data_IF_870135281660
#
_entry.id   IF_870135281660
#
_cell.length_a   1.000
_cell.length_b   1.000
_cell.length_c   1.000
_cell.angle_alpha   90.00
_cell.angle_beta   90.00
_cell.angle_gamma   90.00
#
_symmetry.space_group_name_H-M   'P 1'
#
loop_
_entity.id
_entity.type
_entity.pdbx_description
1 polymer ?
#
# COMPACT_ATOMS: atom_id res chain seq x y z
N UNK A 1 34.68 -13.43 -81.24
CA UNK A 1 33.13 -14.05 -80.81
C UNK A 1 32.78 -15.13 -80.36
N UNK A 2 33.25 -14.90 -78.96
CA UNK A 2 32.03 -14.62 -77.74
C UNK A 2 30.90 -15.54 -78.03
N UNK A 3 31.31 -16.71 -77.06
CA UNK A 3 29.92 -17.00 -75.86
C UNK A 3 30.51 -17.08 -74.69
N UNK A 4 29.97 -16.52 -73.38
CA UNK A 4 30.67 -17.42 -72.53
C UNK A 4 29.05 -17.07 -71.61
N UNK A 5 28.01 -17.69 -70.54
CA UNK A 5 27.14 -17.52 -69.63
C UNK A 5 27.91 -16.88 -68.60
N UNK A 6 26.65 -16.21 -68.19
CA UNK A 6 26.00 -15.81 -67.23
C UNK A 6 24.97 -15.85 -66.25
N UNK A 7 24.98 -16.46 -65.15
CA UNK A 7 23.58 -17.13 -64.72
C UNK A 7 22.94 -15.54 -64.02
N UNK A 8 21.65 -15.71 -64.13
CA UNK A 8 20.64 -15.10 -63.45
C UNK A 8 20.72 -15.54 -61.51
N UNK A 9 21.11 -14.45 -60.57
CA UNK A 9 20.66 -14.53 -59.44
C UNK A 9 19.48 -13.85 -58.83
N UNK A 10 18.53 -14.41 -58.78
CA UNK A 10 17.09 -13.83 -58.52
C UNK A 10 17.58 -13.84 -57.31
N UNK A 11 17.97 -12.55 -56.15
CA UNK A 11 18.22 -12.49 -54.60
C UNK A 11 16.55 -11.94 -54.33
N UNK A 12 15.61 -12.63 -53.93
CA UNK A 12 14.64 -12.00 -52.95
C UNK A 12 14.85 -11.91 -51.63
N UNK A 13 14.99 -9.75 -51.60
CA UNK A 13 14.76 -9.56 -50.48
C UNK A 13 13.71 -9.41 -49.89
N UNK A 14 14.01 -10.21 -48.94
CA UNK A 14 13.15 -10.25 -47.28
C UNK A 14 13.68 -9.45 -46.83
N UNK A 15 12.24 -8.49 -47.00
CA UNK A 15 11.98 -7.67 -45.70
C UNK A 15 11.59 -7.82 -44.94
N UNK A 16 12.21 -7.93 -43.74
CA UNK A 16 12.19 -8.33 -42.30
C UNK A 16 11.41 -7.32 -41.94
N UNK A 17 9.96 -7.38 -41.50
CA UNK A 17 9.34 -6.45 -41.04
C UNK A 17 9.72 -6.87 -39.63
N UNK A 18 10.93 -6.02 -39.14
CA UNK A 18 10.91 -5.54 -37.55
C UNK A 18 9.02 -5.47 -36.85
N UNK A 19 8.51 -6.04 -36.41
CA UNK A 19 7.34 -6.10 -35.90
C UNK A 19 8.41 -5.08 -34.71
N UNK A 20 8.30 -3.95 -34.54
CA UNK A 20 8.11 -3.29 -33.00
C UNK A 20 7.02 -3.63 -32.37
N UNK A 21 6.82 -4.29 -31.76
CA UNK A 21 5.72 -4.31 -30.49
C UNK A 21 6.17 -3.09 -29.44
N UNK A 22 5.37 -1.89 -29.83
CA UNK A 22 4.79 -0.85 -29.31
C UNK A 22 4.48 -1.33 -28.17
N UNK A 23 5.29 -1.62 -26.86
CA UNK A 23 4.63 -1.40 -25.63
C UNK A 23 3.71 -0.75 -25.41
N UNK A 24 2.60 -1.54 -25.66
CA UNK A 24 1.40 0.06 -24.42
C UNK A 24 1.76 1.04 -23.71
N UNK A 25 1.70 2.08 -23.98
CA UNK A 25 1.37 2.88 -22.47
C UNK A 25 0.41 2.73 -21.82
N UNK A 26 0.99 1.97 -20.65
CA UNK A 26 -0.06 1.45 -19.82
C UNK A 26 -0.72 3.06 -19.07
N UNK A 27 -1.71 2.43 -18.86
CA UNK A 27 -2.71 3.62 -18.47
C UNK A 27 -2.94 4.30 -17.03
N UNK A 28 -2.06 5.71 -17.08
CA UNK A 28 -2.21 6.33 -16.41
C UNK A 28 -3.75 6.93 -16.17
N UNK A 29 -4.37 6.69 -15.26
CA UNK A 29 -5.84 7.38 -15.09
C UNK A 29 -5.78 8.50 -13.95
N UNK A 30 -6.70 9.06 -14.32
CA UNK A 30 -7.21 10.25 -13.24
C UNK A 30 -7.51 9.70 -11.84
N UNK A 31 -7.38 10.76 -10.60
CA UNK A 31 -7.72 10.67 -9.19
C UNK A 31 -8.84 10.18 -9.62
N UNK A 32 -9.70 9.13 -8.86
CA UNK A 32 -10.41 8.19 -9.12
C UNK A 32 -11.38 9.06 -8.06
N UNK A 33 -11.36 9.94 -6.84
CA UNK A 33 -11.90 10.04 -6.21
C UNK A 33 -12.85 11.58 -5.95
N UNK A 34 -13.22 12.10 -5.32
CA UNK A 34 -13.62 13.56 -4.90
C UNK A 34 -12.07 14.20 -5.26
N UNK A 35 -12.39 15.81 -5.56
CA UNK A 35 -11.94 16.77 -5.63
C UNK A 35 -10.98 17.02 -4.14
N UNK A 36 -9.31 17.25 -4.19
CA UNK A 36 -8.73 17.93 -3.02
C UNK A 36 -10.17 18.70 -2.15
N UNK A 37 -10.27 19.72 -3.09
CA UNK A 37 -11.21 20.98 -2.47
C UNK A 37 -12.80 20.17 -1.96
N UNK A 38 -12.83 19.11 -2.28
CA UNK A 38 -14.37 18.62 -1.85
C UNK A 38 -14.00 17.86 -0.55
N UNK A 39 -12.97 16.92 -0.42
CA UNK A 39 -12.53 16.17 0.35
C UNK A 39 -12.10 16.73 1.91
N UNK A 40 -12.02 16.29 2.96
CA UNK A 40 -12.35 16.66 4.23
C UNK A 40 -10.85 17.39 4.54
N UNK A 41 -10.83 18.36 4.98
CA UNK A 41 -9.87 18.51 6.05
C UNK A 41 -9.73 18.71 7.45
N UNK A 42 -8.79 17.83 8.11
CA UNK A 42 -8.49 16.89 9.09
C UNK A 42 -7.19 17.51 9.99
N UNK A 43 -6.92 18.59 9.56
CA UNK A 43 -5.41 19.05 10.37
C UNK A 43 -6.05 19.82 11.23
N UNK A 44 -7.07 20.32 11.63
CA UNK A 44 -6.96 20.93 13.00
C UNK A 44 -7.89 19.57 13.84
N UNK A 45 -7.57 18.47 13.71
CA UNK A 45 -7.83 17.76 14.70
C UNK A 45 -7.98 17.56 16.47
N UNK A 46 -6.62 18.19 16.45
CA UNK A 46 -6.13 19.03 17.88
C UNK A 46 -6.60 19.82 18.71
N UNK A 47 -7.44 20.82 17.82
CA UNK A 47 -8.30 21.67 18.12
C UNK A 47 -7.59 22.74 17.43
N UNK A 48 -8.53 24.15 18.13
CA UNK A 48 -8.31 26.11 17.26
C UNK A 48 -6.23 25.81 17.52
N UNK A 49 -5.94 26.51 16.17
CA UNK A 49 -4.53 26.97 16.25
C UNK A 49 -3.92 25.67 15.28
N UNK A 50 -2.39 26.57 15.41
CA UNK A 50 -1.50 25.77 15.00
C UNK A 50 -1.09 24.68 16.18
N UNK A 51 -0.70 23.49 15.69
CA UNK A 51 -0.21 22.22 16.34
C UNK A 51 0.44 21.35 16.01
N UNK A 52 0.64 20.13 15.99
CA UNK A 52 1.53 19.21 15.87
C UNK A 52 1.21 18.76 14.25
N UNK A 53 -0.10 18.92 14.06
CA UNK A 53 -0.46 17.83 12.97
C UNK A 53 -0.64 19.59 11.45
N UNK A 54 -0.10 20.15 12.21
CA UNK A 54 0.31 21.59 10.78
C UNK A 54 1.46 21.18 10.45
N UNK A 55 2.54 20.28 10.85
CA UNK A 55 3.88 20.38 10.60
C UNK A 55 3.87 18.75 10.67
N UNK A 56 4.94 18.20 9.52
CA UNK A 56 5.11 17.35 8.87
C UNK A 56 4.95 15.87 9.21
N UNK A 57 3.80 15.80 8.81
CA UNK A 57 3.02 14.63 8.56
C UNK A 57 3.38 13.26 7.54
N UNK A 58 4.04 12.33 7.59
CA UNK A 58 4.59 11.56 7.49
C UNK A 58 3.77 10.31 6.78
N UNK A 59 2.94 9.54 7.47
CA UNK A 59 2.82 8.17 7.26
C UNK A 59 1.41 8.30 7.66
N UNK A 60 0.23 7.13 7.21
CA UNK A 60 -0.85 6.67 7.94
C UNK A 60 -0.95 5.39 7.76
N UNK A 61 -1.84 4.56 8.62
CA UNK A 61 -2.37 3.42 8.37
C UNK A 61 -3.63 3.13 8.41
N UNK A 62 -4.57 2.35 8.33
CA UNK A 62 -5.83 1.82 8.78
C UNK A 62 -5.95 0.58 9.29
N UNK A 63 -6.44 0.83 10.91
CA UNK A 63 -6.64 -0.55 11.53
C UNK A 63 -8.26 -0.89 11.21
N UNK A 64 -8.59 -1.70 10.26
CA UNK A 64 -9.94 -2.24 9.88
C UNK A 64 -10.52 -2.78 11.64
N UNK A 65 -9.58 -4.01 11.94
CA UNK A 65 -9.71 -4.46 13.25
C UNK A 65 -10.64 -3.57 14.48
N UNK A 66 -9.85 -2.64 14.36
CA UNK A 66 -10.40 -1.46 15.87
C UNK A 66 -11.04 -0.11 14.90
N UNK A 67 -10.96 0.03 14.32
CA UNK A 67 -11.29 1.25 13.50
C UNK A 67 -10.90 2.89 13.59
N UNK A 68 -9.58 2.21 13.57
CA UNK A 68 -8.37 3.10 14.24
C UNK A 68 -7.98 3.59 12.71
N UNK A 69 -7.53 5.07 12.67
CA UNK A 69 -6.77 5.95 11.37
C UNK A 69 -5.77 6.07 12.67
N UNK A 70 -4.00 4.97 11.93
CA UNK A 70 -2.79 5.64 13.01
C UNK A 70 -1.88 6.70 11.79
N UNK A 71 -1.84 8.04 12.32
CA UNK A 71 -1.56 8.96 11.99
C UNK A 71 0.37 9.03 12.37
N UNK A 72 1.11 9.50 11.58
CA UNK A 72 2.60 9.57 11.96
C UNK A 72 3.01 10.78 11.47
N UNK A 73 4.18 11.75 12.07
CA UNK A 73 4.70 12.54 12.01
C UNK A 73 6.24 12.26 12.38
N UNK A 74 7.03 12.83 10.89
CA UNK A 74 8.20 12.59 11.29
C UNK A 74 9.28 13.95 11.98
N UNK A 75 8.97 14.98 11.99
CA UNK A 75 9.74 15.70 12.87
C UNK A 75 8.76 17.00 13.64
N UNK A 76 9.43 17.51 14.44
CA UNK A 76 11.07 18.13 14.31
C UNK A 76 11.81 17.28 15.16
N UNK A 77 12.79 16.76 14.35
CA UNK A 77 13.69 15.62 15.13
C UNK A 77 13.70 16.50 16.72
N UNK A 78 14.13 15.76 17.64
CA UNK A 78 14.09 14.18 17.35
C UNK A 78 12.35 13.49 18.05
N UNK A 79 11.57 14.69 17.88
CA UNK A 79 10.44 14.48 18.39
C UNK A 79 9.02 14.14 17.51
N UNK A 80 9.43 12.73 16.51
CA UNK A 80 8.10 12.43 15.95
C UNK A 80 6.98 12.26 16.74
N UNK A 81 5.65 11.85 16.06
CA UNK A 81 4.81 11.25 16.96
C UNK A 81 3.77 10.91 16.46
N UNK A 82 3.52 9.79 16.81
CA UNK A 82 2.17 8.46 16.58
C UNK A 82 0.75 8.88 16.96
N UNK A 83 -0.21 9.05 16.55
CA UNK A 83 -1.36 9.55 16.87
C UNK A 83 -2.23 7.99 16.83
N UNK A 84 -3.38 7.61 17.15
CA UNK A 84 -4.89 6.72 17.71
C UNK A 84 -5.61 7.89 17.08
N UNK A 85 -6.23 7.79 15.93
CA UNK A 85 -7.58 8.39 15.51
C UNK A 85 -8.64 7.48 15.64
N UNK A 86 -9.71 8.54 15.60
CA UNK A 86 -10.84 7.72 15.77
C UNK A 86 -12.29 8.17 15.20
N UNK A 87 -13.44 8.19 14.45
CA UNK A 87 -14.71 8.48 14.01
C UNK A 87 -15.54 8.50 15.57
N UNK A 88 -16.00 9.77 15.80
CA UNK A 88 -16.84 10.13 16.36
C UNK A 88 -17.82 10.91 16.03
N UNK A 89 -19.16 10.45 15.56
CA UNK A 89 -20.40 11.03 14.62
C UNK A 89 -19.26 11.30 13.44
N UNK A 90 -19.99 12.15 12.50
CA UNK A 90 -19.53 13.14 11.57
C UNK A 90 -17.87 13.73 11.26
N UNK A 91 -17.41 13.52 12.76
CA UNK A 91 -16.42 14.19 13.37
C UNK A 91 -15.01 12.88 13.35
N UNK A 92 -14.10 13.99 13.08
CA UNK A 92 -13.14 12.66 13.97
C UNK A 92 -12.08 13.85 15.47
N UNK A 93 -11.70 12.37 16.27
CA UNK A 93 -11.10 13.11 17.61
C UNK A 93 -9.86 11.90 17.73
N UNK A 94 -8.64 12.72 18.48
CA UNK A 94 -7.66 11.87 18.71
C UNK A 94 -8.57 10.90 19.80
N UNK A 95 -8.11 9.09 19.73
CA UNK A 95 -9.00 8.42 20.31
C UNK A 95 -8.29 8.63 22.24
N UNK A 96 -8.91 7.98 23.37
CA UNK A 96 -9.07 8.17 24.38
C UNK A 96 -9.03 6.71 24.82
N UNK A 97 -8.68 6.24 25.45
CA UNK A 97 -8.28 4.69 26.21
C UNK A 97 -8.58 5.08 27.33
N UNK A 98 -9.38 4.78 28.61
CA UNK A 98 -8.81 4.67 30.18
C UNK A 98 -8.11 6.11 30.57
N UNK A 99 -8.69 7.42 30.32
CA UNK A 99 -8.40 8.68 30.10
C UNK A 99 -7.09 8.76 29.77
N UNK A 100 -6.48 8.20 29.13
CA UNK A 100 -5.10 8.30 28.31
C UNK A 100 -5.03 8.59 27.16
N UNK A 101 -4.75 9.52 26.07
CA UNK A 101 -4.89 10.10 24.66
C UNK A 101 -3.78 9.05 24.42
N UNK A 102 -4.47 8.80 22.87
CA UNK A 102 -3.69 7.70 21.97
C UNK A 102 -2.68 8.48 21.35
N UNK A 103 -1.77 8.74 21.74
CA UNK A 103 -0.74 10.02 21.25
C UNK A 103 0.69 9.27 22.03
N UNK A 104 1.60 9.21 20.83
CA UNK A 104 3.34 8.26 21.40
C UNK A 104 4.40 9.82 20.93
N UNK A 105 5.14 10.13 21.91
CA UNK A 105 6.14 10.64 21.38
C UNK A 105 7.19 10.26 21.35
N UNK A 106 8.29 10.90 21.02
CA UNK A 106 10.15 10.50 21.42
C UNK A 106 10.11 8.90 20.33
N UNK A 107 9.67 9.00 19.35
CA UNK A 107 9.65 7.71 18.70
C UNK A 107 11.17 7.88 17.48
N UNK A 108 11.56 9.04 17.81
CA UNK A 108 13.08 9.40 16.33
C UNK A 108 12.57 9.89 14.98
N UNK A 109 12.95 9.86 14.15
CA UNK A 109 12.50 9.76 12.63
C UNK A 109 11.69 9.72 12.41
N UNK A 110 10.24 9.05 12.36
CA UNK A 110 9.19 8.45 11.81
C UNK A 110 8.84 8.44 10.71
N UNK A 111 9.24 7.72 9.60
CA UNK A 111 8.31 8.30 8.32
C UNK A 111 7.10 7.16 8.19
N UNK A 112 7.80 6.14 8.48
CA UNK A 112 6.44 5.06 7.81
C UNK A 112 6.00 4.68 9.16
N UNK A 113 4.71 3.82 8.94
CA UNK A 113 3.79 3.06 9.76
C UNK A 113 3.16 1.71 9.14
N UNK A 114 2.87 0.84 9.48
CA UNK A 114 1.77 -0.34 8.93
C UNK A 114 1.76 -1.57 10.61
N UNK A 115 0.79 -2.28 10.08
CA UNK A 115 -0.13 -3.27 11.27
C UNK A 115 0.21 -4.45 10.61
N UNK A 116 0.29 -5.46 11.65
CA UNK A 116 0.49 -6.67 11.34
C UNK A 116 -0.83 -7.56 11.84
N UNK A 117 -1.68 -8.13 11.31
CA UNK A 117 -2.70 -8.88 11.90
C UNK A 117 -1.93 -10.43 13.05
N UNK A 118 -1.21 -10.79 13.06
CA UNK A 118 -0.73 -11.69 13.84
C UNK A 118 -0.47 -11.10 15.37
N UNK A 119 0.07 -10.02 15.28
CA UNK A 119 0.35 -8.67 16.71
C UNK A 119 -0.71 -7.86 16.87
N UNK A 120 -1.88 -8.37 17.28
CA UNK A 120 -3.00 -7.23 17.48
C UNK A 120 -2.48 -6.51 18.54
N UNK A 121 -2.59 -5.00 18.91
CA UNK A 121 -1.90 -3.84 19.53
C UNK A 121 -0.53 -4.04 19.14
N UNK A 122 -0.43 -3.72 18.06
CA UNK A 122 1.44 -3.27 17.62
C UNK A 122 0.83 -2.42 16.82
N UNK A 123 1.87 -1.59 16.59
CA UNK A 123 2.09 -1.11 15.34
C UNK A 123 3.42 -0.92 15.06
N UNK A 124 3.74 -1.30 13.74
CA UNK A 124 4.98 -1.05 13.36
C UNK A 124 5.53 0.29 12.38
N UNK A 125 6.55 0.66 13.20
CA UNK A 125 7.10 2.25 12.81
C UNK A 125 8.43 2.13 12.03
N UNK A 126 8.83 2.71 11.08
CA UNK A 126 10.66 2.76 10.26
C UNK A 126 10.74 4.50 10.65
N UNK A 127 11.83 4.19 10.94
CA UNK A 127 12.67 5.22 11.48
C UNK A 127 13.92 5.40 10.92
N UNK A 128 13.60 6.68 9.75
CA UNK A 128 14.34 6.97 8.63
C UNK A 128 15.79 7.61 9.06
N UNK A 129 16.13 8.18 10.09
CA UNK A 129 17.89 9.02 10.52
C UNK A 129 18.31 7.40 11.49
N UNK A 130 17.44 6.52 11.77
CA UNK A 130 18.10 5.50 12.38
C UNK A 130 18.36 3.70 11.56
N UNK A 131 17.42 3.97 10.29
CA UNK A 131 17.20 3.10 9.93
C UNK A 131 16.73 1.93 10.26
N UNK A 132 15.27 1.94 11.10
CA UNK A 132 15.47 0.76 12.09
C UNK A 132 13.55 1.07 11.83
N UNK A 133 13.38 -0.95 11.83
CA UNK A 133 11.69 -0.71 12.30
C UNK A 133 11.80 -1.45 13.39
N UNK A 134 10.32 -1.00 14.39
CA UNK A 134 10.14 -1.03 15.71
C UNK A 134 9.03 -1.31 15.99
N UNK A 135 8.93 -3.08 16.54
CA UNK A 135 7.06 -2.96 16.70
C UNK A 135 7.09 -2.51 18.12
N UNK A 136 5.78 -1.20 18.35
CA UNK A 136 5.52 -0.52 19.30
C UNK A 136 4.33 -1.03 20.09
N UNK A 137 4.09 -1.49 21.12
CA UNK A 137 2.76 -2.49 21.45
C UNK A 137 2.05 -0.47 21.93
N UNK A 138 1.31 -0.95 21.82
CA UNK A 138 -0.16 0.43 21.41
C UNK A 138 -1.26 -0.07 22.64
N UNK A 139 -1.18 -1.21 23.58
CA UNK A 139 -1.66 -1.66 24.50
C UNK A 139 -2.17 -0.55 25.51
N UNK A 140 -1.58 0.48 25.75
CA UNK A 140 -1.67 1.28 26.63
C UNK A 140 -1.33 2.67 26.12
N UNK A 141 -2.31 3.55 26.00
CA UNK A 141 -2.59 4.76 25.29
C UNK A 141 -1.39 5.90 25.96
N UNK A 142 -0.65 6.51 24.95
CA UNK A 142 0.58 7.11 25.87
C UNK A 142 1.74 6.64 25.95
N UNK A 143 1.62 5.88 26.24
CA UNK A 143 3.09 4.62 27.14
C UNK A 143 3.99 4.15 25.77
N UNK A 144 4.94 4.75 25.44
CA UNK A 144 6.28 4.47 24.74
C UNK A 144 6.42 2.28 25.10
N UNK A 145 6.36 1.55 24.65
CA UNK A 145 6.44 0.17 24.94
C UNK A 145 7.58 -0.77 23.39
N UNK A 146 8.52 -0.51 23.05
CA UNK A 146 8.98 -1.10 22.07
C UNK A 146 9.56 -2.34 22.41
N UNK A 147 8.99 -3.10 21.85
CA UNK A 147 8.17 -4.81 22.14
C UNK A 147 10.02 -5.27 21.68
N UNK A 148 10.08 -4.77 20.27
CA UNK A 148 11.39 -5.19 19.25
C UNK A 148 11.59 -3.86 18.49
N UNK A 149 13.00 -4.31 18.14
CA UNK A 149 13.80 -3.43 17.08
C UNK A 149 14.65 -3.98 15.97
N UNK A 150 14.93 -3.80 14.94
CA UNK A 150 15.60 -4.29 14.07
C UNK A 150 16.08 -3.28 13.14
N UNK A 151 17.37 -3.36 13.06
CA UNK A 151 18.75 -2.55 12.44
C UNK A 151 18.44 -2.89 11.03
N UNK A 152 18.22 -2.08 9.75
CA UNK A 152 18.45 -2.61 8.61
C UNK A 152 19.26 -1.74 7.63
N UNK A 153 20.38 -1.46 7.91
CA UNK A 153 21.08 -0.59 7.59
C UNK A 153 21.97 -1.94 6.24
N UNK A 154 22.11 -3.03 6.52
CA UNK A 154 22.85 -3.98 6.08
C UNK A 154 21.53 -4.35 4.76
N UNK A 155 20.80 -3.76 4.70
CA UNK A 155 19.56 -4.39 3.53
C UNK A 155 19.05 -2.82 2.67
N UNK A 156 19.00 -2.39 3.45
CA UNK A 156 17.87 -0.87 3.05
C UNK A 156 19.08 0.26 2.86
N UNK A 157 19.37 0.63 1.40
CA UNK A 157 20.23 2.02 2.08
C UNK A 157 19.77 3.57 2.19
N UNK A 158 20.64 3.68 2.91
CA UNK A 158 20.42 5.20 3.19
C UNK A 158 21.60 6.28 3.00
N UNK A 159 21.80 7.28 2.70
CA UNK A 159 22.75 8.55 2.76
C UNK A 159 22.12 9.51 2.91
N UNK A 160 22.89 10.56 3.45
CA UNK A 160 22.67 12.19 3.42
C UNK A 160 21.22 12.55 4.13
N UNK A 161 20.88 11.87 5.24
CA UNK A 161 19.16 11.88 5.52
C UNK A 161 18.90 10.92 5.01
N UNK A 162 18.67 10.47 3.70
CA UNK A 162 17.73 10.18 3.05
C UNK A 162 17.96 8.66 3.50
N UNK A 163 16.71 7.57 3.15
CA UNK A 163 16.59 6.39 3.78
C UNK A 163 14.82 5.72 3.37
N UNK A 164 14.64 5.28 4.68
CA UNK A 164 13.14 4.73 4.44
C UNK A 164 12.24 5.66 4.69
N UNK A 165 11.12 5.52 3.76
CA UNK A 165 9.98 6.62 3.70
C UNK A 165 9.04 5.78 4.13
N UNK A 166 8.47 4.54 2.68
CA UNK A 166 7.77 3.48 2.74
C UNK A 166 7.46 2.15 3.75
N UNK A 167 6.12 1.65 4.37
CA UNK A 167 6.37 0.62 5.44
C UNK A 167 4.68 -0.18 4.98
N UNK A 168 4.92 -1.14 4.56
CA UNK A 168 3.95 -2.15 4.83
C UNK A 168 4.03 -3.74 5.15
N UNK A 169 2.98 -4.43 5.70
CA UNK A 169 3.16 -5.29 5.68
C UNK A 169 2.16 -6.33 4.27
N UNK A 170 2.70 -7.25 4.06
CA UNK A 170 2.48 -8.31 3.38
C UNK A 170 1.97 -9.61 3.14
N UNK A 171 0.58 -10.40 3.89
CA UNK A 171 0.60 -11.57 4.29
C UNK A 171 0.71 -12.58 3.79
N UNK A 172 1.65 -13.42 4.02
CA UNK A 172 1.26 -14.98 3.42
C UNK A 172 0.68 -15.17 2.37
N UNK A 173 -0.99 -15.33 3.19
CA UNK A 173 -2.00 -16.08 2.61
C UNK A 173 -1.66 -14.88 0.47
N UNK A 174 -1.26 -13.62 0.79
CA UNK A 174 -1.61 -12.82 -0.65
C UNK A 174 -0.75 -12.97 -1.45
N UNK A 175 1.04 -13.44 -0.38
CA UNK A 175 2.10 -13.93 -1.41
C UNK A 175 1.83 -14.99 -1.83
N UNK A 176 1.19 -16.03 -1.61
CA UNK A 176 1.16 -17.51 -1.69
C UNK A 176 -0.22 -17.55 -3.06
N UNK A 177 -1.63 -16.93 -2.75
CA UNK A 177 -1.94 -16.84 -3.69
C UNK A 177 -1.71 -15.95 -5.28
N UNK A 178 -0.39 -14.58 -5.34
CA UNK A 178 -0.24 -14.01 -6.54
C UNK A 178 1.12 -14.81 -6.85
N UNK A 179 1.48 -16.24 -6.13
CA UNK A 179 3.00 -16.49 -6.65
C UNK A 179 3.83 -16.29 -6.38
N UNK A 180 3.90 -14.88 -5.04
CA UNK A 180 5.10 -14.15 -6.10
C UNK A 180 6.39 -14.67 -5.46
N UNK A 181 7.09 -14.48 -6.01
CA UNK A 181 8.40 -14.77 -6.18
C UNK A 181 9.54 -13.36 -6.41
N UNK A 182 10.52 -13.23 -5.50
CA UNK A 182 11.81 -12.57 -5.46
C UNK A 182 12.42 -12.64 -6.40
N UNK A 183 13.00 -14.08 -6.72
CA UNK A 183 13.95 -14.53 -7.50
C UNK A 183 13.13 -15.09 -9.05
N UNK A 184 13.69 -14.56 -9.82
CA UNK A 184 12.95 -15.46 -11.23
C UNK A 184 13.26 -16.71 -11.16
N UNK A 185 12.33 -17.43 -11.93
CA UNK A 185 12.26 -18.72 -11.45
C UNK A 185 12.22 -19.58 -10.35
N UNK A 186 12.30 -18.41 -9.21
CA UNK A 186 12.73 -19.51 -7.92
C UNK A 186 11.48 -19.37 -6.93
N UNK A 187 11.28 -20.50 -5.94
CA UNK A 187 11.04 -20.47 -5.03
C UNK A 187 9.74 -19.89 -4.88
N UNK A 188 8.41 -19.89 -4.28
CA UNK A 188 7.37 -18.92 -4.00
C UNK A 188 8.05 -18.24 -2.74
N UNK A 189 8.26 -16.88 -2.50
CA UNK A 189 8.76 -15.87 -1.20
C UNK A 189 7.66 -15.50 -0.43
N UNK A 190 7.82 -16.45 1.13
CA UNK A 190 7.11 -15.69 2.24
C UNK A 190 7.56 -15.59 3.82
N UNK A 191 6.88 -15.65 4.54
CA UNK A 191 7.81 -15.74 6.17
C UNK A 191 7.74 -17.02 6.54
N UNK A 192 9.11 -16.87 6.97
CA UNK A 192 9.53 -18.26 7.64
C UNK A 192 9.78 -18.19 8.90
N UNK A 193 9.76 -16.86 9.37
CA UNK A 193 10.37 -16.10 10.67
C UNK A 193 9.16 -16.09 11.49
N UNK A 194 8.26 -16.04 11.52
CA UNK A 194 6.72 -16.53 12.20
C UNK A 194 5.91 -15.27 12.55
N UNK A 195 6.04 -14.16 11.85
CA UNK A 195 5.17 -13.06 11.41
C UNK A 195 3.76 -13.40 10.78
N UNK A 196 3.65 -14.12 9.98
CA UNK A 196 3.14 -14.93 8.77
C UNK A 196 2.57 -13.57 7.51
N UNK A 197 3.72 -13.39 6.87
CA UNK A 197 4.18 -12.33 5.94
C UNK A 197 5.45 -11.31 5.84
N UNK A 198 5.30 -10.68 4.89
CA UNK A 198 6.92 -10.51 4.59
C UNK A 198 6.56 -8.44 4.80
N UNK A 199 7.52 -8.22 5.26
CA UNK A 199 7.44 -6.11 5.25
C UNK A 199 7.88 -5.68 3.97
N UNK A 200 7.49 -5.11 3.31
CA UNK A 200 7.98 -4.34 1.94
C UNK A 200 8.64 -2.82 2.54
N UNK A 201 9.33 -2.48 2.21
CA UNK A 201 10.35 -1.28 2.45
C UNK A 201 10.73 -0.45 1.41
N UNK A 202 9.99 0.78 1.51
CA UNK A 202 9.91 1.70 0.42
C UNK A 202 11.38 2.80 0.58
N UNK A 203 12.09 2.94 -0.31
CA UNK A 203 13.61 3.22 -0.46
C UNK A 203 13.25 5.00 -0.89
N UNK A 204 13.41 6.34 -0.23
CA UNK A 204 13.41 7.63 -0.85
C UNK A 204 14.71 7.47 -2.41
N UNK A 205 15.66 7.03 -1.78
CA UNK A 205 17.25 7.12 -2.92
C UNK A 205 16.93 6.52 -4.27
N UNK A 206 16.27 5.67 -4.23
CA UNK A 206 16.44 4.57 -5.32
C UNK A 206 14.91 4.26 -6.06
N UNK A 207 14.11 4.52 -5.33
CA UNK A 207 12.69 3.80 -5.28
C UNK A 207 12.17 3.08 -5.47
N UNK A 208 12.74 2.00 -4.99
CA UNK A 208 12.80 0.27 -4.76
C UNK A 208 11.82 -0.11 -3.47
N UNK A 209 11.73 -0.95 -3.61
CA UNK A 209 10.73 -1.91 -2.35
C UNK A 209 11.63 -2.85 -2.34
N UNK A 210 12.38 -2.70 -0.85
CA UNK A 210 12.95 -4.04 0.08
C UNK A 210 12.25 -4.66 0.69
N UNK A 211 12.57 -5.93 0.40
CA UNK A 211 11.36 -7.20 1.11
C UNK A 211 11.93 -7.67 1.89
N UNK A 212 11.69 -7.87 3.24
CA UNK A 212 12.06 -8.31 4.99
C UNK A 212 11.23 -8.96 5.13
N UNK A 213 11.48 -10.17 6.06
CA UNK A 213 10.96 -11.12 6.93
C UNK A 213 11.58 -11.08 8.35
N UNK A 214 10.94 -10.41 9.22
CA UNK A 214 11.09 -9.77 10.42
C UNK A 214 10.80 -11.28 11.31
N UNK A 215 11.80 -11.60 12.55
CA UNK A 215 11.80 -12.34 13.24
C UNK A 215 11.04 -11.79 14.82
N UNK A 216 9.56 -12.34 14.96
CA UNK A 216 9.25 -11.94 16.25
C UNK A 216 9.98 -12.14 17.69
N UNK A 217 10.83 -12.65 17.30
CA UNK A 217 11.85 -14.04 18.50
C UNK A 217 13.06 -13.12 18.65
N UNK A 218 13.58 -12.67 18.11
CA UNK A 218 15.06 -11.34 17.59
C UNK A 218 15.26 -10.62 17.15
N UNK A 219 16.15 -9.59 17.25
CA UNK A 219 16.54 -8.77 16.07
C UNK A 219 17.02 -9.27 15.01
N UNK A 220 16.70 -10.73 14.65
CA UNK A 220 17.61 -10.91 13.73
C UNK A 220 16.06 -10.61 12.33
N UNK A 221 16.23 -10.56 10.98
CA UNK A 221 16.02 -10.02 9.58
C UNK A 221 16.00 -11.37 8.49
N UNK A 222 15.49 -11.72 7.59
CA UNK A 222 16.18 -11.99 6.09
C UNK A 222 15.33 -11.28 5.40
N UNK A 223 16.64 -10.49 4.41
CA UNK A 223 16.76 -9.89 3.33
C UNK A 223 16.42 -11.04 1.87
N UNK A 224 15.00 -10.93 1.55
CA UNK A 224 14.79 -11.58 0.25
C UNK A 224 15.56 -10.91 -0.95
N UNK A 225 15.18 -9.74 -1.21
CA UNK A 225 15.70 -8.73 -2.52
C UNK A 225 15.02 -7.39 -2.50
N UNK A 226 15.43 -6.77 -3.51
CA UNK A 226 14.42 -5.73 -3.79
C UNK A 226 14.06 -5.92 -5.13
N UNK A 227 12.63 -4.90 -5.16
CA UNK A 227 12.21 -4.19 -6.56
C UNK A 227 12.06 -3.39 -6.92
N UNK A 228 12.34 -2.91 -8.51
CA UNK A 228 11.95 -1.63 -9.05
C UNK A 228 10.52 -1.25 -9.00
N UNK A 229 10.54 0.20 -8.72
CA UNK A 229 9.12 0.62 -9.14
C UNK A 229 9.36 1.36 -10.84
N UNK A 230 8.48 2.29 -10.66
CA UNK A 230 8.50 2.85 -12.27
C UNK A 230 9.27 4.59 -12.09
N UNK A 231 9.46 4.96 -10.60
CA UNK A 231 9.50 6.10 -10.62
C UNK A 231 11.12 5.95 -8.71
N UNK A 232 11.79 6.75 -9.05
CA UNK A 232 12.80 7.44 -8.38
C UNK A 232 12.52 7.36 -7.24
N UNK A 233 11.86 7.59 -6.24
CA UNK A 233 11.02 7.63 -4.86
C UNK A 233 9.94 7.30 -4.61
N UNK A 234 9.91 6.94 -3.15
CA UNK A 234 8.68 6.74 -2.58
C UNK A 234 8.36 7.10 -1.11
N UNK A 235 7.46 7.21 -1.44
CA UNK A 235 7.17 8.18 -0.20
C UNK A 235 5.99 7.69 0.93
N UNK A 236 5.23 6.26 0.46
CA UNK A 236 4.43 5.64 1.00
C UNK A 236 4.02 4.02 0.55
N UNK A 237 4.63 3.29 1.60
CA UNK A 237 3.62 1.34 0.64
C UNK A 237 1.91 1.14 1.45
N UNK A 238 1.10 0.78 1.27
CA UNK A 238 0.09 0.48 1.47
C UNK A 238 -0.63 -0.86 0.80
N UNK A 239 -0.68 -1.80 1.30
CA UNK A 239 -1.50 -2.93 0.44
C UNK A 239 -2.55 -3.45 1.13
N UNK A 240 -3.44 -3.22 0.05
CA UNK A 240 -4.68 -3.01 -0.11
C UNK A 240 -5.23 -4.46 0.00
N UNK A 241 -5.75 -5.31 1.22
CA UNK A 241 -5.90 -6.36 1.25
C UNK A 241 -7.01 -6.93 0.21
N UNK A 242 -8.23 -6.17 0.16
CA UNK A 242 -9.53 -6.09 -0.70
C UNK A 242 -9.42 -6.13 -2.21
N UNK A 243 -8.24 -5.35 -2.69
CA UNK A 243 -7.47 -5.78 -4.10
C UNK A 243 -6.62 -7.00 -4.07
N UNK A 244 -6.06 -7.01 -3.30
CA UNK A 244 -4.12 -7.92 -3.06
C UNK A 244 -3.29 -6.91 -3.80
N UNK A 245 -3.52 -5.78 -4.05
CA UNK A 245 -2.68 -4.85 -4.74
C UNK A 245 -2.16 -3.89 -3.42
N UNK A 246 -0.57 -3.51 -4.37
CA UNK A 246 -0.09 -2.77 -3.43
C UNK A 246 0.35 -1.39 -3.94
N UNK A 247 -0.20 -0.57 -3.02
CA UNK A 247 -0.20 1.11 -3.59
C UNK A 247 0.75 1.45 -3.38
N UNK A 248 1.52 2.17 -4.51
CA UNK A 248 3.19 2.89 -3.85
C UNK A 248 2.93 3.98 -4.47
N UNK A 249 2.78 5.16 -3.12
CA UNK A 249 3.02 6.41 -3.42
C UNK A 249 4.39 6.98 -3.59
N UNK A 250 4.04 7.69 -4.66
CA UNK A 250 5.65 8.73 -5.30
C UNK A 250 5.69 9.80 -4.99
N UNK A 251 6.71 10.21 -4.47
CA UNK A 251 7.34 11.69 -3.62
C UNK A 251 7.67 12.61 -5.20
N UNK A 252 8.69 13.43 -4.81
CA UNK A 252 9.61 14.23 -5.45
C UNK A 252 8.62 15.17 -6.69
N UNK A 253 7.81 15.54 -5.51
CA UNK A 253 6.58 16.44 -6.59
C UNK A 253 5.63 15.37 -7.35
N UNK A 254 5.94 14.31 -7.32
CA UNK A 254 5.20 13.19 -8.36
C UNK A 254 3.49 13.26 -7.93
N UNK A 255 3.60 13.17 -6.82
CA UNK A 255 2.38 13.25 -6.00
C UNK A 255 1.34 11.75 -6.46
N UNK A 256 1.85 10.97 -7.06
CA UNK A 256 1.31 9.75 -7.51
C UNK A 256 1.37 8.17 -7.23
N UNK A 257 -0.09 7.47 -7.21
CA UNK A 257 0.00 6.02 -7.07
C UNK A 257 0.43 5.15 -8.30
N UNK A 258 1.35 4.28 -8.17
CA UNK A 258 1.47 3.46 -8.83
C UNK A 258 1.20 2.08 -8.22
N UNK A 259 -0.19 1.56 -8.49
CA UNK A 259 -1.15 0.45 -8.39
C UNK A 259 -0.48 -0.73 -8.98
N UNK A 260 0.44 -1.87 -8.31
CA UNK A 260 1.12 -2.64 -8.37
C UNK A 260 0.17 -4.49 -7.94
N UNK A 261 0.50 -5.26 -8.87
CA UNK A 261 0.09 -6.90 -8.48
C UNK A 261 1.17 -6.68 -7.78
N UNK A 262 0.77 -7.71 -6.80
CA UNK A 262 2.22 -9.04 -5.97
C UNK A 262 2.31 -10.06 -6.93
N UNK A 263 2.41 -10.33 -8.08
CA UNK A 263 3.50 -10.60 -9.21
C UNK A 263 4.49 -10.06 -9.57
N UNK A 264 5.47 -10.53 -9.69
CA UNK A 264 6.70 -9.84 -10.71
C UNK A 264 7.17 -9.94 -12.13
N UNK A 265 7.67 -8.93 -12.47
CA UNK A 265 8.12 -9.59 -13.82
C UNK A 265 9.94 -8.86 -14.01
N UNK A 266 10.58 -9.86 -14.71
CA UNK A 266 11.69 -9.16 -14.54
C UNK A 266 13.23 -10.12 -13.85
N UNK A 267 13.84 -9.65 -13.93
CA UNK A 267 15.50 -10.58 -13.42
C UNK A 267 16.23 -9.48 -12.67
N UNK A 268 16.87 -10.04 -11.46
CA UNK A 268 17.82 -9.80 -10.76
C UNK A 268 17.36 -7.85 -10.55
N UNK A 269 18.49 -7.37 -10.39
CA UNK A 269 17.75 -5.68 -9.97
C UNK A 269 17.02 -4.97 -10.88
N UNK A 270 16.36 -5.35 -12.14
CA UNK A 270 15.31 -4.69 -13.14
C UNK A 270 13.91 -5.44 -12.49
N UNK A 271 13.67 -6.64 -11.64
CA UNK A 271 13.12 -7.53 -11.18
C UNK A 271 11.86 -6.04 -10.69
N UNK A 272 10.32 -6.02 -10.98
CA UNK A 272 9.67 -5.26 -10.37
C UNK A 272 8.21 -5.78 -10.42
N UNK A 273 7.35 -5.24 -9.29
CA UNK A 273 6.20 -5.75 -9.34
C UNK A 273 5.36 -5.70 -10.71
N UNK A 274 4.18 -6.05 -11.33
CA UNK A 274 3.44 -5.75 -12.41
C UNK A 274 2.39 -4.60 -11.93
N UNK A 275 2.75 -3.68 -12.53
CA UNK A 275 2.36 -2.52 -12.49
C UNK A 275 0.67 -2.75 -13.02
N UNK A 276 -0.27 -2.59 -12.15
CA UNK A 276 -1.85 -2.35 -12.87
C UNK A 276 -1.96 -0.92 -13.63
N UNK A 277 -1.62 0.30 -12.90
CA UNK A 277 -2.21 1.45 -13.37
C UNK A 277 -1.38 2.12 -12.58
N UNK A 278 -1.09 3.44 -12.92
CA UNK A 278 -0.88 4.58 -12.30
C UNK A 278 -1.81 5.56 -12.04
N UNK A 279 -2.50 6.24 -11.08
CA UNK A 279 -3.46 6.73 -10.52
C UNK A 279 -2.58 8.15 -10.54
N UNK A 280 -3.32 9.18 -11.15
CA UNK A 280 -2.60 10.81 -10.77
C UNK A 280 -2.67 11.28 -9.37
N UNK A 281 -2.34 12.41 -9.64
CA UNK A 281 -2.62 13.34 -8.08
C UNK A 281 -3.56 14.04 -8.17
N UNK A 282 -3.91 13.91 -6.59
CA UNK A 282 -5.49 14.55 -6.30
C UNK A 282 -6.09 15.37 -7.10
N UNK A 283 -7.25 15.34 -8.19
CA UNK A 283 -7.64 16.53 -8.70
C UNK A 283 -8.30 17.82 -7.78
N UNK A 284 -6.98 18.59 -8.31
CA UNK A 284 -6.74 20.02 -7.53
C UNK A 284 -5.49 20.71 -6.59
N UNK A 285 -5.00 19.18 -6.08
CA UNK A 285 -4.09 19.53 -5.56
C UNK A 285 -3.09 20.13 -6.06
N UNK A 286 -2.33 21.18 -4.76
CA UNK A 286 -0.93 21.90 -5.37
C UNK A 286 0.49 20.77 -5.91
N UNK A 287 0.49 21.22 -7.07
CA UNK A 287 1.81 20.46 -7.63
C UNK A 287 3.39 20.36 -7.09
N UNK A 288 3.12 20.69 -5.88
CA UNK A 288 4.38 21.22 -4.74
C UNK A 288 3.73 20.87 -3.20
N UNK A 289 2.91 20.00 -3.55
CA UNK A 289 2.33 18.83 -2.48
C UNK A 289 2.94 18.17 -1.89
N UNK A 290 3.88 17.95 -0.54
CA UNK A 290 4.71 16.90 0.04
C UNK A 290 3.50 15.70 0.54
N UNK A 291 2.59 15.24 -0.79
CA UNK A 291 1.81 13.76 -0.29
C UNK A 291 2.99 12.78 0.36
N UNK A 292 2.71 12.45 1.94
CA UNK A 292 4.04 11.40 1.98
C UNK A 292 2.94 10.30 2.38
N UNK A 293 2.16 9.85 3.13
CA UNK A 293 1.65 9.10 3.59
C UNK A 293 0.09 8.66 2.86
N UNK A 294 -0.47 7.37 2.96
CA UNK A 294 -1.18 7.12 2.76
C UNK A 294 -2.53 5.97 3.41
N UNK A 295 -3.25 6.21 3.72
CA UNK A 295 -4.16 4.81 4.35
C UNK A 295 -5.28 5.00 4.10
N UNK A 296 -5.82 3.61 3.22
CA UNK A 296 -7.24 3.53 2.38
C UNK A 296 -7.42 2.25 3.75
N UNK A 297 -8.85 2.42 3.55
CA UNK A 297 -9.75 1.51 4.35
C UNK A 297 -10.04 0.26 3.69
N UNK A 298 -10.70 -0.64 4.30
CA UNK A 298 -10.90 -2.20 4.19
C UNK A 298 -11.96 -1.51 3.37
N UNK A 299 -12.26 -3.02 1.97
CA UNK A 299 -13.24 -3.26 0.95
C UNK A 299 -14.90 -3.04 2.05
N UNK A 300 -14.79 -3.99 3.49
CA UNK A 300 -16.10 -4.26 3.77
C UNK A 300 -16.72 -3.17 4.03
N UNK A 301 -16.32 -1.94 4.44
CA UNK A 301 -16.81 -0.62 4.85
C UNK A 301 -17.17 -0.26 3.53
N UNK A 302 -17.50 -0.56 2.26
CA UNK A 302 -18.12 -0.09 0.79
C UNK A 302 -19.58 -0.48 1.30
N UNK A 303 -20.39 0.40 1.91
CA UNK A 303 -21.93 0.43 2.10
C UNK A 303 -22.66 -0.29 0.91
N UNK A 304 -23.44 -1.33 1.35
CA UNK A 304 -24.59 -2.35 0.23
C UNK A 304 -25.70 -1.74 0.11
N UNK A 305 -25.52 -0.16 0.30
CA UNK A 305 -26.61 0.32 0.11
C UNK A 305 -27.43 1.46 -1.12
N UNK A 306 -28.32 1.30 -1.48
CA UNK A 306 -28.92 1.93 -2.74
C UNK A 306 -29.05 3.77 -2.16
N UNK A 307 -28.09 4.33 -1.82
CA UNK A 307 -27.47 5.60 -1.39
C UNK A 307 -26.10 6.35 -2.11
N UNK A 308 -26.09 7.72 -2.05
CA UNK A 308 -25.29 8.15 -2.68
C UNK A 308 -23.72 8.09 -2.29
N UNK A 309 -23.65 7.10 -1.43
CA UNK A 309 -22.55 6.31 -1.18
C UNK A 309 -22.15 4.79 -1.22
N UNK A 310 -22.98 4.38 -2.15
CA UNK A 310 -22.66 3.33 -2.75
C UNK A 310 -21.77 2.96 -3.48
N UNK A 311 -20.81 1.98 -2.94
CA UNK A 311 -19.78 1.56 -3.86
C UNK A 311 -18.19 2.68 -3.32
N UNK A 312 -18.59 3.19 -2.78
CA UNK A 312 -17.25 4.10 -2.32
C UNK A 312 -16.51 3.63 -1.10
N UNK A 313 -15.67 4.09 -0.73
CA UNK A 313 -14.66 3.61 0.43
C UNK A 313 -13.93 5.05 1.08
N UNK A 314 -13.20 5.32 2.29
CA UNK A 314 -12.44 6.14 2.72
C UNK A 314 -10.71 6.05 2.18
N UNK A 315 -9.86 7.41 1.73
CA UNK A 315 -8.75 7.32 1.42
C UNK A 315 -8.03 8.10 2.52
N UNK A 316 -7.27 8.55 3.26
CA UNK A 316 -6.52 9.65 4.05
C UNK A 316 -5.19 9.70 3.26
N UNK A 317 -4.55 11.06 2.85
CA UNK A 317 -3.45 11.29 2.72
C UNK A 317 -2.43 12.23 3.84
N UNK A 318 -1.51 12.11 4.40
CA UNK A 318 -1.00 13.27 5.02
C UNK A 318 0.34 13.66 4.15
N UNK A 319 0.55 14.97 4.74
CA UNK A 319 1.10 16.21 3.78
C UNK A 319 2.16 16.55 4.51
N UNK A 320 3.28 15.98 4.16
CA UNK A 320 4.64 17.08 4.85
C UNK A 320 4.59 18.41 4.30
N UNK A 321 5.13 19.24 5.47
CA UNK A 321 5.21 20.81 5.64
C UNK A 321 3.68 21.21 4.90
N UNK A 322 2.25 20.81 5.15
CA UNK A 322 1.37 20.81 4.91
C UNK A 322 0.49 21.48 5.21
N UNK A 323 1.28 22.63 6.61
CA UNK A 323 0.34 23.55 6.98
C UNK A 323 -0.78 23.45 7.44
N UNK A 324 -1.54 24.43 7.11
CA UNK A 324 -3.44 24.28 7.53
C UNK A 324 -3.84 23.23 6.59
N UNK A 325 -3.17 22.27 6.00
CA UNK A 325 -3.61 21.40 4.82
C UNK A 325 -2.78 20.23 4.96
N UNK A 326 -2.14 19.63 5.95
CA UNK A 326 -1.75 18.52 6.25
C UNK A 326 -2.37 16.69 6.56
N UNK A 327 -4.03 16.83 6.89
CA UNK A 327 -4.20 15.70 6.72
C UNK A 327 -5.68 15.82 5.77
N UNK A 328 -5.84 15.45 4.96
CA UNK A 328 -7.09 14.87 3.97
C UNK A 328 -7.57 13.18 3.74
N UNK A 329 -9.11 13.79 4.29
CA UNK A 329 -10.06 12.31 3.94
C UNK A 329 -10.85 12.58 3.04
N UNK A 330 -10.88 11.71 1.85
CA UNK A 330 -11.38 11.35 1.09
C UNK A 330 -12.53 10.44 0.73
N UNK A 331 -14.00 10.65 0.87
CA UNK A 331 -15.05 9.91 1.16
C UNK A 331 -15.18 8.42 -0.10
N UNK A 332 -15.21 9.50 -1.43
CA UNK A 332 -15.55 8.82 -2.71
C UNK A 332 -14.19 8.23 -3.29
N UNK A 333 -13.45 7.35 -2.46
CA UNK A 333 -12.36 6.24 -3.16
C UNK A 333 -13.31 5.09 -3.54
N UNK A 334 -13.12 4.60 -4.96
CA UNK A 334 -13.78 3.70 -5.27
C UNK A 334 -13.80 2.58 -4.02
N UNK A 335 -14.78 1.60 -4.33
CA UNK A 335 -14.76 0.12 -4.05
C UNK A 335 -14.20 -0.93 -4.33
N UNK A 336 -13.99 -1.63 -4.00
CA UNK A 336 -13.61 -3.05 -4.99
C UNK A 336 -14.85 -3.98 -4.81
N UNK A 337 -14.87 -4.01 -6.47
CA UNK A 337 -16.27 -4.98 -6.90
C UNK A 337 -15.87 -6.31 -6.28
N UNK A 338 -16.72 -6.75 -5.27
CA UNK A 338 -17.01 -8.16 -4.67
C UNK A 338 -17.07 -9.29 -5.77
N UNK A 339 -17.40 -8.63 -6.76
CA UNK A 339 -17.76 -9.21 -7.95
C UNK A 339 -16.95 -9.91 -8.81
N UNK A 340 -16.07 -9.05 -8.85
CA UNK A 340 -14.84 -9.04 -9.81
C UNK A 340 -13.13 -9.79 -8.45
N UNK A 341 -13.99 -11.17 -8.53
CA UNK A 341 -13.21 -11.52 -7.05
C UNK A 341 -11.62 -12.16 -7.44
N UNK A 342 -11.20 -12.47 -8.68
CA UNK A 342 -9.38 -12.20 -8.75
C UNK A 342 -8.95 -10.79 -9.44
N UNK A 343 -9.26 -9.78 -9.46
CA UNK A 343 -9.17 -8.55 -9.71
C UNK A 343 -8.97 -8.08 -10.70
N UNK A 344 -9.17 -9.03 -11.97
CA UNK A 344 -8.68 -8.99 -13.66
C UNK A 344 -9.30 -7.57 -14.21
N UNK A 345 -10.54 -6.92 -13.94
CA UNK A 345 -11.14 -5.80 -14.04
C UNK A 345 -12.75 -6.06 -14.95
N UNK A 346 -12.94 -7.45 -14.71
CA UNK A 346 -14.02 -8.64 -15.41
C UNK A 346 -14.63 -9.26 -14.18
N UNK A 347 -15.96 -9.08 -14.53
CA UNK A 347 -16.92 -9.99 -13.48
C UNK A 347 -17.46 -10.81 -14.67
N UNK A 348 -17.01 -12.04 -14.76
CA UNK A 348 -16.92 -13.47 -15.36
C UNK A 348 -17.41 -14.77 -15.01
N UNK A 349 -17.47 -15.91 -14.97
CA UNK A 349 -17.66 -16.80 -14.43
C UNK A 349 -15.76 -17.60 -13.68
N UNK A 350 -15.21 -16.93 -14.12
CA UNK A 350 -13.89 -17.40 -13.06
C UNK A 350 -13.92 -17.03 -11.85
N UNK A 351 -14.17 -15.32 -12.02
CA UNK A 351 -14.77 -15.16 -9.97
C UNK A 351 -15.63 -15.94 -9.37
N UNK A 352 -16.56 -16.61 -9.95
CA UNK A 352 -17.42 -17.16 -9.60
C UNK A 352 -16.65 -18.76 -8.83
N UNK A 353 -15.87 -19.03 -10.26
CA UNK A 353 -15.31 -20.39 -9.52
C UNK A 353 -13.88 -20.00 -8.53
N UNK A 354 -13.12 -18.50 -8.70
CA UNK A 354 -12.54 -18.58 -7.60
C UNK A 354 -12.91 -18.28 -6.48
N UNK A 355 -13.93 -18.15 -6.36
CA UNK A 355 -14.40 -17.35 -5.31
C UNK A 355 -14.94 -18.80 -4.56
N UNK A 356 -15.54 -19.35 -5.47
CA UNK A 356 -16.41 -21.05 -4.78
C UNK A 356 -14.92 -22.30 -4.17
N UNK A 357 -14.13 -21.90 -5.23
CA UNK A 357 -12.51 -22.65 -4.54
C UNK A 357 -11.78 -21.99 -3.19
N UNK A 358 -12.23 -20.87 -3.05
CA UNK A 358 -11.69 -20.47 -1.68
C UNK A 358 -12.39 -20.47 -0.33
N UNK A 359 -13.84 -20.47 -0.68
CA UNK A 359 -14.71 -20.70 0.29
C UNK A 359 -15.18 -21.89 0.78
N UNK A 360 -14.61 -22.65 -0.61
CA UNK A 360 -14.75 -24.17 -0.30
C UNK A 360 -13.33 -24.67 0.71
N UNK A 361 -12.33 -24.00 0.79
CA UNK A 361 -10.89 -23.95 1.67
C UNK A 361 -11.35 -23.67 2.57
N UNK A 362 -12.45 -22.81 3.35
CA UNK A 362 -11.96 -22.16 4.17
C UNK A 362 -11.16 -21.26 4.37
N UNK A 363 -10.82 -20.11 2.68
CA UNK A 363 -9.74 -19.41 3.14
C UNK A 363 -10.03 -17.94 3.00
N UNK A 364 -9.46 -17.17 3.74
CA UNK A 364 -9.81 -15.97 4.49
C UNK A 364 -10.59 -15.16 3.65
N UNK A 365 -10.11 -15.36 1.99
CA UNK A 365 -10.64 -14.75 1.29
C UNK A 365 -12.09 -14.76 0.96
N UNK A 366 -13.10 -15.39 1.11
CA UNK A 366 -14.19 -16.00 1.04
C UNK A 366 -14.99 -15.00 2.09
N UNK A 367 -14.10 -14.53 2.95
CA UNK A 367 -14.85 -13.47 4.37
C UNK A 367 -14.98 -12.51 3.08
N UNK A 368 -16.45 -12.22 2.86
CA UNK A 368 -17.11 -11.09 2.30
C UNK A 368 -17.13 -9.70 2.57
N UNK A 369 -17.77 -10.20 3.71
CA UNK A 369 -18.20 -9.05 5.15
C UNK A 369 -17.24 -8.66 6.17
N UNK A 370 -16.12 -9.45 6.21
CA UNK A 370 -14.90 -9.02 6.78
C UNK A 370 -15.29 -9.20 8.75
N UNK A 371 -16.50 -10.40 9.10
CA UNK A 371 -16.70 -10.31 10.10
C UNK A 371 -16.03 -11.67 11.15
N UNK A 372 -14.86 -11.66 9.98
CA UNK A 372 -14.13 -12.67 10.90
C UNK A 372 -14.70 -14.38 11.04
N UNK A 373 -15.76 -14.68 10.04
CA UNK A 373 -16.20 -16.03 10.11
C UNK A 373 -16.91 -16.12 8.57
N UNK A 374 -15.85 -17.13 7.75
CA UNK A 374 -16.10 -17.48 6.32
C UNK A 374 -17.68 -18.14 6.77
N UNK A 375 -18.81 -18.32 6.38
CA UNK A 375 -20.22 -18.39 6.35
C UNK A 375 -21.07 -18.16 5.16
N UNK A 376 -22.24 -18.53 5.06
CA UNK A 376 -23.13 -18.65 4.27
C UNK A 376 -23.34 -17.07 3.60
N UNK A 377 -23.69 -16.08 4.67
CA UNK A 377 -23.71 -15.19 4.76
C UNK A 377 -22.67 -14.20 3.45
N UNK A 378 -21.59 -14.54 3.69
CA UNK A 378 -20.66 -14.06 2.64
C UNK A 378 -20.83 -14.70 1.08
N UNK A 379 -21.16 -16.28 1.30
CA UNK A 379 -21.67 -16.32 -0.16
C UNK A 379 -22.74 -15.54 -0.79
N UNK A 380 -23.71 -15.42 0.08
CA UNK A 380 -24.75 -14.35 -0.21
C UNK A 380 -24.27 -12.97 -0.54
N UNK A 381 -23.48 -12.47 -0.48
CA UNK A 381 -22.99 -11.33 -0.26
C UNK A 381 -21.91 -11.25 -1.76
N UNK A 382 -21.21 -12.24 -2.01
CA UNK A 382 -20.48 -12.52 -3.11
C UNK A 382 -21.33 -12.48 -4.17
N UNK A 383 -22.65 -13.43 -4.12
CA UNK A 383 -23.25 -13.71 -5.29
C UNK A 383 -24.13 -12.68 -5.80
N UNK A 384 -24.66 -11.40 -3.99
CA UNK A 384 -25.43 -10.34 -4.69
C UNK A 384 -24.52 -9.29 -5.35
N UNK A 385 -23.14 -9.39 -4.98
CA UNK A 385 -22.38 -8.64 -5.81
C UNK A 385 -21.79 -8.97 -7.15
N UNK A 386 -21.74 -10.09 -7.85
CA UNK A 386 -21.37 -10.91 -8.92
C UNK A 386 -22.53 -10.95 -9.86
N UNK A 387 -23.77 -10.71 -9.17
CA UNK A 387 -25.47 -10.57 -10.21
C UNK A 387 -25.28 -9.21 -10.32
N UNK A 388 -25.36 -8.43 -9.54
CA UNK A 388 -24.98 -6.68 -9.68
C UNK A 388 -24.20 -6.14 -10.73
N UNK A 389 -23.42 -6.67 -11.01
CA UNK A 389 -22.08 -6.38 -11.53
C UNK A 389 -21.05 -4.99 -11.10
N UNK A 390 -20.87 -5.35 -9.49
CA UNK A 390 -20.82 -3.96 -8.98
C UNK A 390 -22.49 -3.47 -8.58
#
# INVERSE_FOLDING_TARGET
MSQIHLPAAGGVMRLGVLGVVAAGAMARVPWPAESWGASVNLTGIEGAGTNDFYQDLSAAVWDGETGRLWVARNGPTPNSKLWALRQSGSTWVVDTQSSLRGEWTGLGDLEAVTLCPQTPSVVYCASEGEQVIRALSVSTYGTVTILRQWNVTSAVPASGGDGIEGLTFVPNWALEEAGFAILSGGAQTRSTLGLGGLFFVGNQIDGRIYVLDLSPSGASFTWYGSLATNYPEIAELTFDASTRQLLILHGDNQNRIEVCALTATGTGTSRRLTEVQTIERPTGSATNANIEGLAILDGATCSTGNGAHAGWRSLFLTIDDGGTDSLRWFKQWPCVCAGDFNADGTIDFFDYLDYVSVFSSNGARADINQDGTIDFFDYLDFVGAFSAGC
#
